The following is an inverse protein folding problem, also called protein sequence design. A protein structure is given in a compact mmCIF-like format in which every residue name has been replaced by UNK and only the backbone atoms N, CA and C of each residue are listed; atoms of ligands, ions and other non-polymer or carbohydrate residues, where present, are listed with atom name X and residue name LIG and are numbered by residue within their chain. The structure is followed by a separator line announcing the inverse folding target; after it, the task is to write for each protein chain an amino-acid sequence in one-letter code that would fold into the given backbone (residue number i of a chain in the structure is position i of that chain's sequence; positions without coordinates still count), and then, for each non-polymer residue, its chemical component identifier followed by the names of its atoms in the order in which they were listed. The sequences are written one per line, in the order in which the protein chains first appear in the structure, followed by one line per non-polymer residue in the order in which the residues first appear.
data_IF_402181943942
#
_entry.id   IF_402181943942
#
_cell.length_a   1.000
_cell.length_b   1.000
_cell.length_c   1.000
_cell.angle_alpha   90.00
_cell.angle_beta   90.00
_cell.angle_gamma   90.00
#
_symmetry.space_group_name_H-M   'P 1'
#
loop_
_entity.id
_entity.type
_entity.pdbx_description
1 polymer ?
#
# COMPACT_ATOMS: atom_id res chain seq x y z
N UNK A 1 -15.47 16.28 34.45
CA UNK A 1 -14.61 16.70 34.04
C UNK A 1 -13.26 16.47 34.46
N UNK A 2 -12.48 16.12 33.22
CA UNK A 2 -10.94 15.67 32.81
C UNK A 2 -10.12 14.78 33.85
N UNK A 3 -10.73 13.33 33.50
CA UNK A 3 -9.54 12.09 33.46
C UNK A 3 -8.33 12.28 32.25
N UNK A 4 -7.38 12.47 32.50
CA UNK A 4 -6.03 12.32 31.37
C UNK A 4 -4.78 13.50 32.08
N UNK A 5 -4.15 13.03 33.16
CA UNK A 5 -2.96 13.71 33.66
C UNK A 5 -2.13 12.86 34.08
N UNK A 6 -2.32 11.57 33.90
CA UNK A 6 -1.68 10.53 34.71
C UNK A 6 -0.22 9.47 34.48
N UNK A 7 -0.44 10.11 32.93
CA UNK A 7 1.09 9.24 32.84
C UNK A 7 2.46 9.98 32.59
N UNK A 8 2.19 11.41 33.21
CA UNK A 8 3.74 11.98 32.71
C UNK A 8 4.39 12.40 34.18
N UNK A 9 3.96 11.65 35.65
CA UNK A 9 4.39 11.83 36.95
C UNK A 9 6.11 10.94 36.73
N UNK A 10 7.39 11.77 36.83
CA UNK A 10 8.25 10.75 37.06
C UNK A 10 8.21 9.98 38.41
N UNK A 11 8.51 8.52 38.49
CA UNK A 11 8.61 8.31 39.92
C UNK A 11 9.79 8.79 40.55
N UNK A 12 10.15 9.33 42.23
CA UNK A 12 10.59 10.04 42.43
C UNK A 12 11.82 9.73 43.11
N UNK A 13 12.16 8.19 42.34
CA UNK A 13 13.62 7.59 42.80
C UNK A 13 14.40 7.12 41.38
N UNK A 14 14.08 8.46 41.20
CA UNK A 14 15.64 8.68 39.90
C UNK A 14 15.55 10.39 39.80
N UNK A 15 16.63 11.05 39.49
CA UNK A 15 17.06 12.11 39.09
C UNK A 15 16.49 13.02 37.46
N UNK A 16 15.11 13.99 37.92
CA UNK A 16 14.70 14.30 36.94
C UNK A 16 15.45 14.34 35.48
N UNK A 17 16.84 14.93 35.40
CA UNK A 17 17.60 14.72 34.36
C UNK A 17 17.55 13.31 33.81
N UNK A 18 17.59 12.16 34.51
CA UNK A 18 17.94 10.96 33.79
C UNK A 18 16.68 10.31 32.88
N UNK A 19 15.40 11.17 33.69
CA UNK A 19 14.35 10.79 32.64
C UNK A 19 14.58 11.71 31.59
N UNK A 20 14.62 12.88 31.41
CA UNK A 20 14.58 13.71 30.37
C UNK A 20 15.98 13.03 29.23
N UNK A 21 17.16 12.51 29.73
CA UNK A 21 18.11 11.82 29.21
C UNK A 21 17.67 10.29 28.17
N UNK A 22 17.10 10.28 29.17
CA UNK A 22 15.97 8.56 28.62
C UNK A 22 15.32 8.92 27.30
N UNK A 23 14.14 9.74 27.49
CA UNK A 23 13.65 10.00 27.05
C UNK A 23 13.79 10.76 25.66
N UNK A 24 15.15 11.23 25.56
CA UNK A 24 15.79 12.20 24.40
C UNK A 24 16.04 11.15 23.50
N UNK A 25 16.70 10.09 24.56
CA UNK A 25 17.48 8.43 23.64
C UNK A 25 16.16 8.45 23.03
N UNK A 26 15.04 8.01 22.97
CA UNK A 26 14.42 7.40 22.41
C UNK A 26 13.73 8.01 21.05
N UNK A 27 14.31 7.62 19.78
CA UNK A 27 13.84 8.69 18.29
C UNK A 27 12.53 8.29 18.60
N UNK A 28 11.96 9.91 18.78
CA UNK A 28 10.95 10.14 18.33
C UNK A 28 10.36 9.55 17.22
N UNK A 29 10.16 8.59 16.64
CA UNK A 29 9.45 8.08 15.01
C UNK A 29 8.06 8.80 14.81
N UNK A 30 7.09 8.74 15.94
CA UNK A 30 6.03 9.48 16.04
C UNK A 30 5.82 10.62 15.97
N UNK A 31 6.90 11.48 15.49
CA UNK A 31 7.56 13.25 15.29
C UNK A 31 7.77 13.30 14.25
N UNK A 32 8.19 12.34 13.56
CA UNK A 32 8.30 12.33 12.21
C UNK A 32 7.44 12.61 11.55
N UNK A 33 7.55 13.92 10.31
CA UNK A 33 6.43 14.16 9.34
C UNK A 33 6.13 13.00 8.51
N UNK A 34 5.15 12.95 8.33
CA UNK A 34 4.82 11.75 7.39
C UNK A 34 5.24 12.15 6.16
N UNK A 35 6.29 10.96 5.60
CA UNK A 35 6.77 11.12 4.17
C UNK A 35 6.08 11.37 2.90
N UNK A 36 6.38 11.88 2.15
CA UNK A 36 5.18 12.03 0.72
C UNK A 36 4.18 11.13 0.26
N UNK A 37 5.02 10.10 0.27
CA UNK A 37 4.27 8.56 -0.06
C UNK A 37 3.05 8.65 1.27
N UNK A 38 3.22 8.85 2.49
CA UNK A 38 2.32 8.34 3.70
C UNK A 38 1.46 9.21 3.38
N UNK A 39 1.53 10.67 3.19
CA UNK A 39 0.62 11.65 2.84
C UNK A 39 -0.40 11.91 1.61
N UNK A 40 0.49 11.03 0.46
CA UNK A 40 -0.18 10.56 -0.70
C UNK A 40 -1.61 9.37 -0.36
N UNK A 41 -0.87 8.42 0.72
CA UNK A 41 -1.59 7.35 1.02
C UNK A 41 -3.11 7.89 1.88
N UNK A 42 -2.90 8.47 3.41
CA UNK A 42 -3.69 9.16 3.52
C UNK A 42 -5.19 10.10 2.95
N UNK A 43 -4.46 10.31 1.66
CA UNK A 43 -5.40 11.35 0.91
C UNK A 43 -6.19 10.55 0.00
N UNK A 44 -5.27 9.29 -0.69
CA UNK A 44 -6.16 8.78 -1.69
C UNK A 44 -7.07 7.88 -0.65
N UNK A 45 -7.16 7.55 1.02
CA UNK A 45 -7.56 6.98 1.61
C UNK A 45 -9.26 7.28 2.11
N UNK A 46 -9.13 8.95 2.07
CA UNK A 46 -9.73 10.03 2.87
C UNK A 46 -11.10 9.64 1.22
N UNK A 47 -10.40 9.69 0.34
CA UNK A 47 -11.31 9.26 -1.37
C UNK A 47 -12.04 7.88 -1.75
N UNK A 48 -11.21 7.59 -1.20
CA UNK A 48 -11.01 5.82 -1.65
C UNK A 48 -11.35 5.15 -0.45
N UNK A 49 -11.72 4.90 0.47
CA UNK A 49 -12.13 3.85 1.73
C UNK A 49 -11.15 2.43 1.18
N UNK A 50 -12.22 1.95 0.20
CA UNK A 50 -11.49 0.78 -0.08
C UNK A 50 -10.04 0.59 -0.32
N UNK A 51 -9.16 1.96 -0.64
CA UNK A 51 -8.00 1.54 -1.38
C UNK A 51 -6.85 1.77 0.10
N UNK A 52 -7.68 2.10 1.18
CA UNK A 52 -6.78 2.31 2.25
C UNK A 52 -5.92 0.98 2.67
N UNK A 53 -6.36 -0.16 3.07
CA UNK A 53 -6.12 -1.60 2.85
C UNK A 53 -4.81 -1.86 2.19
N UNK A 54 -5.02 -2.16 0.68
CA UNK A 54 -3.90 -2.50 -0.05
C UNK A 54 -2.56 -0.89 -0.19
N UNK A 55 -3.05 -0.16 -0.13
CA UNK A 55 -2.15 1.38 0.15
C UNK A 55 -1.31 1.22 1.29
N UNK A 56 -1.92 1.05 2.56
CA UNK A 56 -1.53 0.59 3.87
C UNK A 56 -0.27 -0.72 3.29
N UNK A 57 -0.94 -1.64 3.17
CA UNK A 57 0.28 -3.22 2.79
C UNK A 57 1.18 -2.60 1.80
N UNK A 58 1.10 -1.87 1.03
CA UNK A 58 1.99 -1.48 -0.14
C UNK A 58 3.07 -0.37 0.67
N UNK A 59 2.28 0.51 1.44
CA UNK A 59 3.76 1.23 2.17
C UNK A 59 4.71 0.89 3.36
N UNK A 60 4.06 -0.40 3.65
CA UNK A 60 4.73 -1.33 5.05
C UNK A 60 4.64 -0.54 6.70
N UNK A 61 3.76 0.87 6.93
CA UNK A 61 2.90 1.31 7.73
C UNK A 61 1.92 1.01 8.11
N UNK A 62 1.85 0.54 9.69
CA UNK A 62 0.78 -0.11 10.36
C UNK A 62 -0.07 1.27 10.41
N UNK A 63 -1.16 1.19 10.20
CA UNK A 63 -2.13 2.65 10.61
C UNK A 63 -2.50 2.46 11.90
N UNK A 64 -2.29 3.79 12.87
CA UNK A 64 -3.16 4.58 14.09
C UNK A 64 -4.16 3.68 13.79
N UNK A 65 -4.43 2.60 15.10
CA UNK A 65 -5.81 1.99 15.71
C UNK A 65 -7.34 2.26 15.14
N UNK A 66 -7.82 2.24 13.55
CA UNK A 66 -8.95 1.77 13.83
C UNK A 66 -9.27 0.56 13.09
N UNK A 67 -10.01 -0.30 14.11
CA UNK A 67 -10.81 -1.09 14.10
C UNK A 67 -10.67 -2.58 12.85
N UNK A 68 -9.36 -3.72 13.43
CA UNK A 68 -9.47 -4.82 12.42
C UNK A 68 -11.28 -5.57 12.46
N UNK A 69 -11.73 -4.61 11.41
CA UNK A 69 -12.71 -5.59 10.70
C UNK A 69 -12.83 -6.47 9.83
N UNK A 70 -12.51 -7.83 9.64
CA UNK A 70 -11.59 -8.66 9.01
C UNK A 70 -12.72 -8.97 8.04
N UNK A 71 -12.75 -7.87 6.89
CA UNK A 71 -13.42 -8.14 5.65
C UNK A 71 -12.51 -9.65 4.85
N UNK A 72 -13.54 -10.68 5.35
CA UNK A 72 -13.61 -12.06 5.09
C UNK A 72 -13.79 -11.61 2.56
N UNK A 73 -12.47 -11.89 2.65
CA UNK A 73 -12.09 -11.24 1.27
C UNK A 73 -12.96 -12.59 0.36
N UNK A 74 -13.94 -12.17 -0.27
CA UNK A 74 -15.10 -13.09 -0.95
C UNK A 74 -14.53 -14.33 -1.61
N UNK A 75 -14.38 -14.94 -1.66
CA UNK A 75 -13.90 -16.71 -2.35
C UNK A 75 -13.58 -15.69 -3.93
N UNK A 76 -12.61 -16.62 -4.47
CA UNK A 76 -12.48 -16.18 -6.11
C UNK A 76 -13.82 -16.30 -6.71
N UNK A 77 -13.87 -15.76 -7.34
CA UNK A 77 -15.65 -16.34 -8.03
C UNK A 77 -15.67 -17.77 -8.94
N UNK A 78 -16.01 -18.33 -8.50
CA UNK A 78 -16.11 -20.11 -9.18
C UNK A 78 -15.51 -19.65 -11.17
N UNK A 79 -14.63 -20.49 -11.33
CA UNK A 79 -14.25 -20.41 -13.17
C UNK A 79 -15.52 -20.39 -13.93
N UNK A 80 -16.28 -21.48 -13.47
CA UNK A 80 -17.62 -21.58 -14.14
C UNK A 80 -18.65 -20.54 -14.23
N UNK A 81 -18.35 -19.57 -13.68
CA UNK A 81 -19.76 -18.38 -13.41
C UNK A 81 -19.02 -17.59 -14.39
N UNK A 82 -17.97 -17.59 -14.92
CA UNK A 82 -17.12 -16.81 -15.53
C UNK A 82 -17.56 -16.97 -17.37
N UNK A 83 -18.10 -15.98 -18.52
CA UNK A 83 -18.78 -16.17 -19.31
C UNK A 83 -17.64 -17.08 -19.94
N UNK A 84 -17.62 -18.38 -21.15
CA UNK A 84 -16.83 -18.61 -22.04
C UNK A 84 -16.37 -17.63 -22.99
N UNK A 85 -15.40 -17.76 -23.00
CA UNK A 85 -14.39 -17.18 -23.98
C UNK A 85 -14.53 -17.75 -25.59
N UNK A 86 -15.40 -16.30 -26.62
CA UNK A 86 -15.75 -16.84 -27.70
C UNK A 86 -14.29 -18.32 -28.41
N UNK A 87 -14.51 -19.50 -29.46
CA UNK A 87 -13.35 -20.21 -29.63
C UNK A 87 -12.37 -19.60 -30.69
N UNK A 88 -13.28 -18.60 -31.42
CA UNK A 88 -12.67 -17.72 -32.25
C UNK A 88 -12.85 -16.19 -31.98
N UNK A 89 -11.89 -15.43 -31.02
CA UNK A 89 -12.03 -14.68 -30.89
C UNK A 89 -11.06 -13.33 -31.87
N UNK A 90 -11.53 -12.68 -32.81
CA UNK A 90 -11.39 -11.97 -33.49
C UNK A 90 -10.11 -11.05 -33.28
N UNK A 91 -10.49 -9.99 -31.84
CA UNK A 91 -9.72 -9.33 -31.34
C UNK A 91 -8.19 -10.10 -31.12
N UNK A 92 -8.12 -11.54 -30.46
CA UNK A 92 -6.83 -11.78 -29.65
C UNK A 92 -6.30 -12.56 -31.40
N UNK A 93 -6.96 -12.90 -32.44
CA UNK A 93 -6.48 -13.17 -34.20
C UNK A 93 -5.93 -11.93 -34.67
N UNK A 94 -6.41 -10.64 -34.24
CA UNK A 94 -5.85 -9.54 -34.81
C UNK A 94 -4.06 -9.36 -34.19
N UNK A 95 -4.41 -9.38 -32.57
CA UNK A 95 -3.51 -9.35 -31.73
C UNK A 95 -2.56 -9.93 -32.14
N UNK A 96 -2.58 -11.35 -32.42
CA UNK A 96 -1.60 -12.55 -32.79
C UNK A 96 -0.58 -11.87 -34.08
N UNK A 97 -1.58 -11.61 -34.72
CA UNK A 97 -1.48 -11.09 -36.42
C UNK A 97 -0.57 -9.89 -36.18
N UNK A 98 -0.99 -8.73 -35.87
CA UNK A 98 -0.23 -7.95 -35.51
C UNK A 98 1.30 -7.91 -34.72
N UNK A 99 1.45 -9.19 -33.50
CA UNK A 99 2.87 -9.50 -33.53
C UNK A 99 3.66 -10.14 -33.97
N UNK A 100 3.19 -10.71 -35.05
CA UNK A 100 4.31 -11.19 -36.25
C UNK A 100 4.35 -10.30 -37.06
N UNK A 101 3.95 -9.13 -37.71
CA UNK A 101 4.04 -8.21 -38.48
C UNK A 101 4.72 -7.24 -37.65
N UNK A 102 4.95 -7.24 -36.64
CA UNK A 102 5.90 -6.38 -35.55
C UNK A 102 7.31 -7.17 -35.21
N UNK A 103 7.66 -8.70 -35.26
CA UNK A 103 8.39 -9.03 -35.03
C UNK A 103 9.78 -9.11 -36.34
N UNK A 104 8.92 -9.45 -37.73
CA UNK A 104 9.16 -9.45 -38.79
C UNK A 104 9.83 -8.13 -39.76
N UNK A 105 9.45 -6.95 -38.92
CA UNK A 105 9.75 -5.92 -38.90
C UNK A 105 11.38 -5.55 -38.57
N UNK A 106 11.09 -5.49 -37.25
CA UNK A 106 12.61 -5.24 -36.52
C UNK A 106 13.60 -6.66 -36.64
N UNK A 107 13.24 -7.68 -37.73
CA UNK A 107 14.21 -8.45 -37.74
C UNK A 107 15.04 -8.17 -39.34
N UNK A 108 14.81 -7.15 -39.93
CA UNK A 108 15.13 -6.57 -41.26
C UNK A 108 15.35 -5.26 -41.10
N UNK A 109 15.26 -4.78 -40.21
CA UNK A 109 16.25 -2.96 -39.77
C UNK A 109 17.66 -3.35 -39.35
N UNK A 110 17.69 -4.30 -38.81
CA UNK A 110 18.58 -4.75 -37.95
C UNK A 110 20.01 -5.28 -38.87
N UNK A 111 20.27 -5.01 -39.67
CA UNK A 111 20.96 -5.81 -41.21
C UNK A 111 21.50 -5.00 -41.91
N UNK A 112 21.02 -3.56 -41.40
CA UNK A 112 21.76 -2.19 -42.42
C UNK A 112 23.03 -1.70 -41.57
N UNK A 113 23.79 -2.44 -41.22
CA UNK A 113 25.45 -1.58 -41.20
C UNK A 113 26.67 -1.70 -41.82
#
# INVERSE_FOLDING_TARGET
MAQQTDKMQPPADRPYKKHLDEAASHETEDYREPGTVQKAVEKVSEYIPAAAGPLQKLTGHPAAARTEEAEETPAPPDPSQLPERPLHDTHIEEFVREQHRQDGSKILDGHKQ
#
